data_IF_219618833149
#
_entry.id   IF_219618833149
#
_cell.length_a   1.000
_cell.length_b   1.000
_cell.length_c   1.000
_cell.angle_alpha   90.00
_cell.angle_beta   90.00
_cell.angle_gamma   90.00
#
_symmetry.space_group_name_H-M   'P 1'
#
loop_
_entity.id
_entity.type
_entity.pdbx_description
1 polymer ?
#
# COMPACT_ATOMS: atom_id res chain seq x y z
N UNK A 1 1.27 2.48 -21.07
CA UNK A 1 0.87 2.57 -20.95
C UNK A 1 0.74 3.29 -21.80
N UNK A 2 0.78 3.21 -22.07
CA UNK A 2 0.75 3.71 -22.26
C UNK A 2 0.26 4.45 -22.62
N UNK A 3 -0.26 4.79 -22.29
CA UNK A 3 -0.46 5.50 -21.56
C UNK A 3 0.07 6.19 -21.19
N UNK A 4 0.46 5.99 -21.18
CA UNK A 4 0.98 7.08 -20.96
C UNK A 4 1.69 6.80 -21.05
N UNK A 5 1.97 6.30 -21.05
CA UNK A 5 3.11 7.01 -21.62
C UNK A 5 2.85 8.06 -22.29
N UNK A 6 2.08 8.97 -22.41
CA UNK A 6 2.26 9.97 -22.68
C UNK A 6 3.39 10.62 -22.14
N UNK A 7 4.22 11.55 -22.90
CA UNK A 7 5.51 12.20 -22.31
C UNK A 7 4.89 13.58 -22.06
N UNK A 8 5.49 14.01 -20.99
CA UNK A 8 5.23 15.52 -20.59
C UNK A 8 6.24 16.33 -21.47
N UNK A 9 6.07 17.10 -22.14
CA UNK A 9 7.18 18.28 -22.28
C UNK A 9 7.62 19.08 -21.05
N UNK A 10 8.70 19.48 -21.53
CA UNK A 10 9.14 20.51 -20.21
C UNK A 10 8.75 21.89 -20.55
N UNK A 11 7.80 22.38 -21.68
CA UNK A 11 7.21 23.48 -22.06
C UNK A 11 6.16 23.05 -21.16
N UNK A 12 5.73 22.35 -20.62
CA UNK A 12 3.99 22.22 -20.14
C UNK A 12 4.03 22.25 -18.90
N UNK A 13 5.50 22.42 -18.05
CA UNK A 13 5.55 22.22 -16.95
C UNK A 13 5.86 24.09 -16.58
N UNK A 14 4.81 25.21 -16.95
CA UNK A 14 4.95 26.05 -17.16
C UNK A 14 3.99 26.52 -15.94
N UNK A 15 3.48 25.73 -15.35
CA UNK A 15 2.70 26.21 -13.77
C UNK A 15 3.15 25.97 -12.65
N UNK A 16 2.86 25.73 -11.39
CA UNK A 16 3.35 24.91 -10.11
C UNK A 16 3.48 23.59 -10.46
N UNK A 17 4.65 23.28 -10.07
CA UNK A 17 4.74 21.88 -10.46
C UNK A 17 3.71 21.05 -9.30
N UNK A 18 2.91 19.85 -10.03
CA UNK A 18 2.21 19.14 -9.18
C UNK A 18 2.98 17.65 -8.88
N UNK A 19 2.46 16.95 -7.86
CA UNK A 19 2.85 16.15 -7.30
C UNK A 19 1.83 15.03 -7.75
N UNK A 20 3.15 14.20 -8.47
CA UNK A 20 1.93 12.64 -9.19
C UNK A 20 1.72 12.02 -8.54
N UNK A 21 0.74 10.82 -9.02
CA UNK A 21 0.23 9.77 -8.35
C UNK A 21 0.80 8.93 -8.05
N UNK A 22 0.96 8.14 -7.05
CA UNK A 22 2.22 7.04 -6.36
C UNK A 22 1.38 5.75 -6.06
N UNK A 23 1.66 4.90 -6.28
CA UNK A 23 0.92 3.34 -6.09
C UNK A 23 2.14 2.45 -6.03
N UNK A 24 2.60 2.16 -4.85
CA UNK A 24 3.62 1.22 -4.53
C UNK A 24 2.80 0.09 -4.19
N UNK A 25 3.45 -1.05 -4.73
CA UNK A 25 3.11 -2.39 -4.47
C UNK A 25 4.54 -3.21 -3.90
N UNK A 26 4.56 -3.70 -2.62
CA UNK A 26 5.63 -4.27 -2.02
C UNK A 26 6.07 -5.55 -2.74
N UNK A 27 4.70 -6.69 -3.17
CA UNK A 27 5.05 -7.99 -3.48
C UNK A 27 4.96 -9.18 -2.25
N UNK A 28 5.80 -9.66 -2.30
CA UNK A 28 5.71 -10.88 -1.24
C UNK A 28 6.94 -10.87 -0.47
N UNK A 29 6.74 -10.01 1.02
CA UNK A 29 7.95 -9.32 1.59
C UNK A 29 7.95 -9.47 2.82
N UNK A 30 8.85 -9.38 3.78
CA UNK A 30 8.55 -9.02 5.44
C UNK A 30 9.03 -7.87 5.27
N UNK A 31 8.65 -7.21 6.79
CA UNK A 31 9.22 -5.60 6.67
C UNK A 31 10.33 -5.42 6.04
N UNK A 32 10.58 -4.18 5.62
CA UNK A 32 11.95 -3.69 5.00
C UNK A 32 11.99 -2.32 4.96
N UNK A 33 13.02 -1.72 5.11
CA UNK A 33 13.37 -0.31 5.38
C UNK A 33 12.92 0.54 4.27
N UNK A 34 13.66 0.11 3.14
CA UNK A 34 13.33 0.08 1.70
C UNK A 34 12.42 0.60 1.23
N UNK A 35 11.06 -0.30 1.65
CA UNK A 35 10.18 0.08 1.50
C UNK A 35 9.22 0.97 1.97
N UNK A 36 9.60 0.98 3.44
CA UNK A 36 9.02 2.51 4.12
C UNK A 36 9.76 3.77 3.11
N UNK A 37 11.09 3.83 2.71
CA UNK A 37 10.91 4.96 1.70
C UNK A 37 10.23 4.86 0.33
N UNK A 38 10.32 3.99 -0.37
CA UNK A 38 9.82 4.08 -1.49
C UNK A 38 8.04 4.22 -1.41
N UNK A 39 7.37 3.78 -0.07
CA UNK A 39 6.19 4.12 0.08
C UNK A 39 5.72 5.33 0.78
N UNK A 40 7.04 6.36 1.15
CA UNK A 40 6.32 7.57 1.39
C UNK A 40 5.73 8.35 0.81
N UNK A 41 4.13 8.56 1.18
CA UNK A 41 3.16 9.59 1.11
C UNK A 41 2.61 8.96 -0.43
N UNK A 42 2.64 7.85 -0.12
CA UNK A 42 1.88 6.88 -1.84
C UNK A 42 0.24 7.33 -1.87
N UNK A 43 -0.36 7.17 -2.55
CA UNK A 43 -1.32 7.40 -2.83
C UNK A 43 -2.28 6.34 -2.62
N UNK A 44 -1.60 5.13 -2.61
CA UNK A 44 -2.07 3.68 -2.95
C UNK A 44 -1.13 2.93 -2.49
N UNK A 45 -0.44 2.00 -1.05
CA UNK A 45 0.10 1.53 -0.87
C UNK A 45 -0.36 -0.20 -0.59
N UNK A 46 -0.11 -1.49 -1.81
CA UNK A 46 -0.47 -2.39 -1.55
C UNK A 46 0.82 -3.30 -1.01
N UNK A 47 0.18 -4.25 -0.31
CA UNK A 47 1.18 -4.71 0.83
C UNK A 47 1.10 -6.45 0.82
N UNK A 48 1.75 -7.07 1.43
CA UNK A 48 1.70 -8.34 1.55
C UNK A 48 1.43 -8.40 3.24
N UNK A 49 -0.16 -9.38 3.31
CA UNK A 49 -1.05 -9.61 4.40
C UNK A 49 -1.06 -11.15 4.55
N UNK A 50 0.12 -12.22 4.18
CA UNK A 50 -0.15 -13.35 4.41
C UNK A 50 -0.44 -13.96 5.40
N UNK A 51 -0.54 -13.23 6.72
CA UNK A 51 -0.68 -14.09 7.88
C UNK A 51 -1.33 -12.73 9.30
N UNK A 52 -2.60 -13.20 9.23
CA UNK A 52 -3.20 -12.11 9.88
C UNK A 52 -2.56 -11.72 11.52
N UNK A 53 -2.14 -12.30 12.25
CA UNK A 53 -2.17 -12.13 13.94
C UNK A 53 -0.70 -11.84 14.27
N UNK A 54 -0.55 -11.23 15.29
CA UNK A 54 0.93 -10.47 15.62
C UNK A 54 1.37 -11.58 16.07
N UNK A 55 0.70 -12.39 17.02
CA UNK A 55 1.89 -13.65 17.24
C UNK A 55 2.51 -14.33 16.06
N UNK A 56 2.07 -14.46 14.79
CA UNK A 56 2.66 -14.71 13.61
C UNK A 56 3.88 -14.11 13.10
N UNK A 57 3.89 -13.09 13.29
CA UNK A 57 4.91 -12.21 13.01
C UNK A 57 6.58 -12.82 12.95
N UNK A 58 7.15 -14.20 14.04
CA UNK A 58 8.08 -14.96 13.29
C UNK A 58 8.02 -15.75 12.12
N UNK A 59 6.83 -16.35 12.15
CA UNK A 59 7.19 -16.98 11.43
C UNK A 59 6.37 -16.32 9.49
N UNK A 60 5.64 -15.33 9.58
CA UNK A 60 5.75 -14.48 8.72
C UNK A 60 7.61 -13.96 8.57
N UNK A 61 8.70 -13.53 9.41
CA UNK A 61 9.56 -13.58 8.67
C UNK A 61 10.37 -14.80 8.20
N UNK A 62 9.84 -15.74 8.43
CA UNK A 62 10.58 -16.89 8.39
C UNK A 62 10.53 -17.44 7.00
N UNK A 63 9.39 -17.06 6.34
CA UNK A 63 8.77 -17.36 5.14
C UNK A 63 9.07 -15.83 4.06
N UNK A 64 9.23 -14.85 4.63
CA UNK A 64 9.96 -13.82 3.52
C UNK A 64 8.40 -13.31 3.70
N UNK A 65 7.55 -13.17 4.79
CA UNK A 65 6.05 -12.29 4.77
C UNK A 65 5.74 -11.32 5.26
N UNK A 66 4.52 -10.42 5.44
CA UNK A 66 4.00 -9.74 6.79
C UNK A 66 3.06 -10.50 6.94
N UNK A 67 2.59 -10.14 8.34
CA UNK A 67 1.24 -9.78 9.00
C UNK A 67 0.88 -8.46 8.92
N UNK A 68 -0.73 -8.66 8.66
CA UNK A 68 -1.54 -7.25 8.48
C UNK A 68 -1.31 -6.35 9.03
N UNK A 69 -0.77 -6.32 10.67
CA UNK A 69 -0.38 -5.30 11.51
C UNK A 69 0.99 -4.62 11.23
N UNK A 70 1.68 -5.69 10.66
CA UNK A 70 2.92 -4.88 10.19
C UNK A 70 3.09 -4.48 8.61
N UNK A 71 2.13 -4.60 7.57
CA UNK A 71 1.79 -3.73 6.74
C UNK A 71 0.82 -2.34 7.01
N UNK A 72 0.24 -2.73 8.13
CA UNK A 72 -0.63 -0.95 8.52
C UNK A 72 0.37 -0.19 9.06
N UNK A 73 1.69 -0.94 9.76
CA UNK A 73 2.51 -0.28 10.39
C UNK A 73 3.51 0.64 8.97
N UNK A 74 3.73 -0.28 8.12
CA UNK A 74 4.30 0.49 6.99
C UNK A 74 3.51 1.85 6.75
N UNK A 75 2.44 1.02 6.09
CA UNK A 75 1.24 2.10 5.81
C UNK A 75 1.52 3.41 6.87
N UNK A 76 1.15 3.32 8.23
CA UNK A 76 1.65 4.52 8.96
C UNK A 76 2.85 5.27 8.97
N UNK A 77 3.80 4.56 9.11
CA UNK A 77 4.93 5.41 8.96
C UNK A 77 5.82 6.26 7.98
N UNK A 78 4.72 5.31 6.61
CA UNK A 78 5.14 5.83 5.33
C UNK A 78 4.00 7.37 4.89
N UNK A 79 3.45 7.44 5.90
CA UNK A 79 2.08 8.30 5.81
C UNK A 79 1.63 8.42 4.28
N UNK A 80 1.43 6.56 4.12
CA UNK A 80 0.61 6.33 3.05
C UNK A 80 -0.98 6.96 3.20
N UNK A 81 -2.00 7.03 1.91
CA UNK A 81 -3.07 8.05 2.23
C UNK A 81 -4.18 6.59 1.96
N UNK A 82 -3.82 5.10 1.52
CA UNK A 82 -4.45 3.98 1.46
C UNK A 82 -3.87 3.12 1.72
N UNK A 83 -4.14 1.66 2.19
CA UNK A 83 -3.57 0.60 2.04
C UNK A 83 -4.63 -0.33 1.69
N UNK A 84 -4.12 -1.05 0.71
CA UNK A 84 -4.70 -2.02 0.18
C UNK A 84 -3.58 -3.52 0.76
N UNK A 85 -4.65 -4.32 1.42
CA UNK A 85 -3.74 -5.90 1.99
C UNK A 85 -4.08 -7.05 1.00
N UNK A 86 -3.23 -7.91 0.82
CA UNK A 86 -3.23 -9.10 -0.35
C UNK A 86 -2.29 -10.12 0.09
N UNK A 87 -2.12 -11.02 -1.01
CA UNK A 87 -1.45 -11.92 -0.77
C UNK A 87 -1.76 -12.91 0.68
N UNK A 88 -3.00 -13.42 0.73
CA UNK A 88 -3.57 -14.00 2.03
C UNK A 88 -3.25 -15.13 1.91
N UNK A 89 -2.53 -15.72 3.07
CA UNK A 89 -2.40 -17.37 3.48
C UNK A 89 -3.74 -18.37 2.69
N UNK A 90 -2.96 -19.47 2.82
CA UNK A 90 -4.54 -20.25 2.22
C UNK A 90 -5.26 -20.37 3.38
N UNK A 91 -4.88 -20.37 4.17
CA UNK A 91 -5.19 -20.64 5.81
C UNK A 91 -6.51 -19.51 5.82
N UNK A 92 -6.55 -18.53 5.15
CA UNK A 92 -7.14 -17.19 6.12
C UNK A 92 -8.48 -17.08 4.64
N UNK A 93 -9.58 -17.85 5.37
CA UNK A 93 -10.81 -17.99 4.55
C UNK A 93 -11.94 -16.82 4.19
N UNK A 94 -11.49 -15.88 5.25
CA UNK A 94 -12.43 -14.62 4.64
C UNK A 94 -11.61 -13.79 5.30
N UNK A 95 -10.59 -12.60 4.90
CA UNK A 95 -9.60 -11.80 5.36
C UNK A 95 -10.87 -10.48 6.14
N UNK A 96 -11.56 -10.37 5.85
CA UNK A 96 -12.23 -9.59 6.69
C UNK A 96 -12.45 -9.62 7.83
N UNK A 97 -12.38 -10.87 8.29
CA UNK A 97 -12.79 -11.46 10.00
C UNK A 97 -11.41 -10.47 10.76
N UNK A 98 -10.08 -10.52 10.25
CA UNK A 98 -9.00 -9.78 10.52
C UNK A 98 -9.10 -8.51 10.11
N UNK A 99 -9.67 -7.96 9.27
CA UNK A 99 -9.36 -6.05 9.05
C UNK A 99 -8.96 -5.41 9.89
N UNK A 100 -9.49 -5.58 11.48
CA UNK A 100 -9.51 -5.09 12.61
C UNK A 100 -8.07 -4.89 12.39
N UNK A 101 -7.21 -5.71 13.01
CA UNK A 101 -5.71 -6.29 13.10
C UNK A 101 -5.14 -5.05 12.20
N UNK A 102 -5.56 -4.72 11.15
CA UNK A 102 -4.32 -3.39 9.98
C UNK A 102 -5.50 -2.17 10.57
N UNK A 103 -6.93 -2.28 10.25
CA UNK A 103 -7.30 -0.81 10.73
C UNK A 103 -7.48 -0.05 11.82
N UNK A 104 -6.83 -1.15 13.08
CA UNK A 104 -6.34 -0.14 14.46
C UNK A 104 -5.37 0.18 14.79
N UNK A 105 -4.18 -0.20 13.36
CA UNK A 105 -2.84 0.62 13.50
C UNK A 105 -3.36 1.82 12.20
N UNK A 106 -4.19 1.97 10.83
CA UNK A 106 -4.09 2.25 10.01
C UNK A 106 -5.01 2.56 9.22
N UNK A 107 -6.13 3.35 10.05
CA UNK A 107 -7.76 3.16 10.04
C UNK A 107 -8.14 3.03 8.06
N UNK A 108 -7.11 3.70 7.30
CA UNK A 108 -7.48 3.21 5.93
C UNK A 108 -7.16 2.02 5.12
N UNK A 109 -6.89 1.47 5.72
CA UNK A 109 -6.62 -0.13 5.18
C UNK A 109 -7.92 -0.83 5.04
N UNK A 110 -7.32 -1.86 3.98
CA UNK A 110 -8.75 -2.22 3.44
C UNK A 110 -8.26 -3.60 2.90
N UNK A 111 -8.85 -4.61 2.74
CA UNK A 111 -8.71 -6.29 2.64
C UNK A 111 -8.89 -5.68 0.78
N UNK A 112 -7.39 -6.38 -0.07
CA UNK A 112 -7.57 -6.73 -0.77
C UNK A 112 -8.51 -7.63 -1.65
N UNK A 113 -8.82 -7.46 -3.18
CA UNK A 113 -9.38 -8.95 -3.67
C UNK A 113 -9.23 -8.54 -5.28
N UNK A 114 -9.93 -9.90 -5.48
CA UNK A 114 -9.30 -9.62 -7.38
C UNK A 114 -10.44 -8.73 -7.77
N UNK A 115 -10.15 -7.99 -8.42
CA UNK A 115 -10.81 -6.80 -9.56
C UNK A 115 -11.14 -5.68 -8.78
N UNK A 116 -10.59 -5.70 -7.38
CA UNK A 116 -10.75 -4.63 -6.88
C UNK A 116 -10.46 -2.97 -7.20
N UNK A 117 -11.02 -2.13 -7.32
CA UNK A 117 -10.45 -0.86 -7.92
C UNK A 117 -10.85 0.06 -7.45
N UNK A 118 -9.83 1.29 -7.44
CA UNK A 118 -10.29 2.62 -7.15
C UNK A 118 -9.29 3.66 -8.18
N UNK A 119 -10.36 4.88 -8.18
CA UNK A 119 -9.70 5.94 -9.22
C UNK A 119 -8.70 7.23 -7.93
N UNK A 120 -7.67 6.70 -8.29
CA UNK A 120 -6.80 8.26 -7.79
C UNK A 120 -6.75 9.70 -8.37
N UNK A 121 -7.05 10.40 -7.92
CA UNK A 121 -6.99 11.82 -8.57
C UNK A 121 -5.62 12.82 -8.01
N UNK A 122 -4.99 13.37 -8.57
CA UNK A 122 -4.26 14.51 -8.25
C UNK A 122 -5.31 15.53 -7.20
N UNK A 123 -4.38 15.96 -6.29
CA UNK A 123 -4.94 16.98 -5.55
C UNK A 123 -4.71 18.35 -5.88
N UNK A 124 -5.49 19.12 -6.02
CA UNK A 124 -5.25 20.43 -6.76
C UNK A 124 -4.26 21.14 -5.77
N UNK A 125 -3.98 22.54 -6.50
CA UNK A 125 -2.65 23.22 -5.90
C UNK A 125 -3.80 24.45 -4.98
N UNK A 126 -3.40 24.37 -4.09
CA UNK A 126 -4.36 25.40 -2.65
C UNK A 126 -3.69 26.46 -3.41
N UNK A 127 -4.77 27.71 -3.65
CA UNK A 127 -4.48 28.83 -4.13
C UNK A 127 -3.54 29.65 -2.97
#
# INVERSE_FOLDING_TARGET
GDVYKRQVQPAQVLGAPRKGLSVVFSGDTAPCPYYLQAAHDADLLICDATYALPEQEDQARQWGHSTFGQSATLAAQARAKRLWLTHYSPMITDPEEYAAQAQSIFPAAECGFDGKSITLQYEEAQP
#
